data_IF_572230522136
#
_entry.id   IF_572230522136
#
_cell.length_a   1.000
_cell.length_b   1.000
_cell.length_c   1.000
_cell.angle_alpha   90.00
_cell.angle_beta   90.00
_cell.angle_gamma   90.00
#
_symmetry.space_group_name_H-M   'P 1'
#
loop_
_entity.id
_entity.type
_entity.pdbx_description
1 polymer ?
#
# COMPACT_ATOMS: atom_id res chain seq x y z
N UNK A 1 -12.40 -29.21 -10.00
CA UNK A 1 -12.00 -28.10 -11.08
C UNK A 1 -13.10 -26.78 -10.87
N UNK A 2 -12.91 -26.15 -9.89
CA UNK A 2 -14.00 -24.93 -9.73
C UNK A 2 -13.62 -23.56 -10.53
N UNK A 3 -14.85 -22.89 -10.64
CA UNK A 3 -14.96 -21.43 -10.96
C UNK A 3 -15.07 -20.90 -9.89
N UNK A 4 -14.45 -20.20 -9.60
CA UNK A 4 -14.35 -19.11 -8.65
C UNK A 4 -14.87 -17.75 -9.24
N UNK A 5 -15.93 -16.99 -8.74
CA UNK A 5 -16.60 -15.73 -9.48
C UNK A 5 -15.88 -14.46 -9.11
N UNK A 6 -15.47 -14.49 -7.84
CA UNK A 6 -15.34 -13.39 -7.46
C UNK A 6 -13.92 -13.05 -7.38
N UNK A 7 -13.21 -11.75 -7.89
CA UNK A 7 -11.56 -11.90 -8.25
C UNK A 7 -11.16 -11.71 -7.18
N UNK A 8 -11.23 -11.44 -5.87
CA UNK A 8 -10.75 -11.36 -4.58
C UNK A 8 -10.22 -12.59 -4.38
N UNK A 9 -11.19 -13.66 -4.04
CA UNK A 9 -11.20 -14.96 -3.92
C UNK A 9 -10.41 -15.76 -4.64
N UNK A 10 -10.27 -15.87 -5.91
CA UNK A 10 -9.55 -16.03 -7.35
C UNK A 10 -8.41 -16.05 -7.07
N UNK A 11 -7.73 -13.88 -6.60
CA UNK A 11 -6.39 -13.68 -6.68
C UNK A 11 -5.84 -14.64 -5.18
N UNK A 12 -6.84 -14.50 -4.10
CA UNK A 12 -6.22 -14.81 -2.59
C UNK A 12 -5.93 -16.43 -3.02
N UNK A 13 -6.43 -17.52 -3.50
CA UNK A 13 -6.70 -18.72 -3.83
C UNK A 13 -5.62 -19.26 -4.79
N UNK A 14 -5.22 -18.13 -6.06
CA UNK A 14 -3.69 -18.44 -6.58
C UNK A 14 -2.57 -18.23 -6.08
N UNK A 15 -2.51 -16.89 -5.46
CA UNK A 15 -1.44 -16.54 -4.75
C UNK A 15 -1.48 -17.82 -3.60
N UNK A 16 -2.04 -18.63 -2.66
CA UNK A 16 -1.71 -19.21 -1.84
C UNK A 16 -1.62 -20.92 -2.51
N UNK A 17 -2.23 -21.15 -3.72
CA UNK A 17 -1.89 -22.27 -4.27
C UNK A 17 -0.34 -22.48 -4.67
N UNK A 18 0.10 -21.24 -5.06
CA UNK A 18 1.27 -21.16 -5.89
C UNK A 18 2.24 -21.16 -4.58
N UNK A 19 2.09 -20.15 -3.52
CA UNK A 19 3.00 -20.51 -2.38
C UNK A 19 3.21 -22.01 -1.57
N UNK A 20 1.84 -23.00 -1.63
CA UNK A 20 1.93 -24.28 -1.35
C UNK A 20 3.09 -24.92 -2.16
N UNK A 21 2.91 -24.83 -3.15
CA UNK A 21 3.71 -25.64 -4.46
C UNK A 21 4.79 -24.85 -5.46
N UNK A 22 5.45 -23.61 -5.22
CA UNK A 22 5.56 -22.95 -5.85
C UNK A 22 6.40 -23.95 -7.69
N UNK A 23 7.07 -25.08 -7.56
CA UNK A 23 7.44 -25.60 -8.35
C UNK A 23 6.80 -26.97 -9.43
N UNK A 24 5.71 -27.17 -9.09
CA UNK A 24 3.88 -28.03 -9.70
C UNK A 24 3.42 -26.77 -10.13
N UNK A 25 3.36 -25.35 -9.98
CA UNK A 25 2.05 -24.92 -9.94
C UNK A 25 2.32 -24.18 -11.01
N UNK A 26 1.36 -24.73 -12.07
CA UNK A 26 1.26 -24.06 -13.52
C UNK A 26 -0.14 -22.89 -13.81
N UNK A 27 0.15 -21.67 -14.11
CA UNK A 27 -0.49 -20.79 -14.26
C UNK A 27 -0.70 -20.71 -16.04
N UNK A 28 -2.07 -20.31 -16.51
CA UNK A 28 -2.22 -20.95 -17.75
C UNK A 28 -3.07 -19.72 -17.83
N UNK A 29 -3.10 -18.83 -18.63
CA UNK A 29 -3.97 -17.53 -19.23
C UNK A 29 -4.58 -17.94 -21.38
N UNK A 30 -5.94 -17.80 -21.34
CA UNK A 30 -6.27 -18.80 -22.42
C UNK A 30 -7.58 -16.99 -22.63
N UNK A 31 -6.81 -16.11 -23.89
CA UNK A 31 -7.54 -14.79 -24.14
C UNK A 31 -8.48 -15.68 -25.55
N UNK A 32 -9.63 -15.37 -25.86
CA UNK A 32 -10.40 -15.34 -27.19
C UNK A 32 -10.93 -13.89 -27.42
N UNK A 33 -10.81 -13.61 -28.33
CA UNK A 33 -10.62 -12.20 -28.93
C UNK A 33 -12.43 -12.14 -29.55
N UNK A 34 -12.80 -13.06 -30.43
CA UNK A 34 -13.72 -13.11 -30.69
C UNK A 34 -15.24 -13.54 -29.61
N UNK A 35 -15.10 -13.75 -28.80
CA UNK A 35 -15.83 -13.53 -27.40
C UNK A 35 -15.48 -12.68 -26.39
N UNK A 36 -14.46 -11.99 -26.16
CA UNK A 36 -14.06 -10.86 -26.00
C UNK A 36 -14.08 -11.32 -24.45
N UNK A 37 -13.42 -12.47 -23.94
CA UNK A 37 -13.52 -13.61 -23.50
C UNK A 37 -12.36 -13.63 -22.63
N UNK A 38 -11.86 -13.79 -21.18
CA UNK A 38 -10.84 -14.08 -20.33
C UNK A 38 -10.88 -15.44 -19.21
N UNK A 39 -9.84 -16.54 -20.38
CA UNK A 39 -10.42 -17.84 -18.92
C UNK A 39 -8.38 -17.87 -18.07
N UNK A 40 -8.87 -17.50 -17.04
CA UNK A 40 -7.33 -17.92 -16.32
C UNK A 40 -7.15 -19.21 -15.60
N UNK A 41 -6.57 -19.92 -15.78
CA UNK A 41 -6.67 -21.35 -14.63
C UNK A 41 -4.84 -21.88 -13.91
N UNK A 42 -5.15 -21.63 -12.72
CA UNK A 42 -3.79 -22.04 -12.32
C UNK A 42 -4.18 -23.36 -11.61
N UNK A 43 -3.30 -24.43 -11.27
CA UNK A 43 -3.21 -25.74 -10.62
C UNK A 43 -1.81 -26.54 -10.06
N UNK A 44 -1.70 -27.32 -9.24
CA UNK A 44 -0.39 -27.45 -9.03
C UNK A 44 -0.65 -29.15 -9.39
N UNK A 45 -1.22 -29.27 -10.01
CA UNK A 45 -1.80 -31.03 -10.71
C UNK A 45 -3.17 -31.32 -9.40
N UNK A 46 -3.26 -31.32 -8.60
CA UNK A 46 -4.36 -31.77 -7.61
C UNK A 46 -5.25 -31.34 -7.62
N UNK A 47 -4.84 -29.68 -7.41
CA UNK A 47 -6.26 -28.74 -7.13
C UNK A 47 -6.00 -27.74 -8.31
N UNK A 48 -7.25 -27.17 -9.01
CA UNK A 48 -7.58 -26.78 -9.83
C UNK A 48 -8.59 -25.83 -10.08
N UNK A 49 -8.52 -24.07 -9.54
CA UNK A 49 -9.15 -23.18 -9.88
C UNK A 49 -9.06 -22.51 -11.10
N UNK A 50 -9.92 -22.13 -11.66
CA UNK A 50 -10.17 -21.04 -12.68
C UNK A 50 -11.43 -19.84 -12.51
N UNK A 51 -10.67 -18.41 -13.25
CA UNK A 51 -11.35 -17.83 -13.48
C UNK A 51 -11.98 -17.56 -15.06
N UNK A 52 -12.96 -17.16 -15.02
CA UNK A 52 -13.70 -16.46 -16.66
C UNK A 52 -14.57 -15.44 -16.42
N UNK A 53 -13.73 -14.69 -17.33
CA UNK A 53 -14.95 -13.17 -17.69
C UNK A 53 -14.84 -12.64 -18.62
N UNK A 54 -15.42 -11.92 -19.01
CA UNK A 54 -16.39 -11.09 -19.90
C UNK A 54 -16.16 -9.63 -19.94
N UNK A 55 -15.44 -9.11 -18.86
CA UNK A 55 -15.07 -7.87 -18.82
C UNK A 55 -14.02 -7.41 -18.91
N UNK A 56 -13.75 -6.46 -19.75
CA UNK A 56 -12.44 -5.95 -20.03
C UNK A 56 -11.80 -5.25 -18.56
N UNK A 57 -12.45 -4.74 -17.21
CA UNK A 57 -12.23 -4.42 -16.16
C UNK A 57 -11.27 -5.06 -15.60
N UNK A 58 -10.86 -6.46 -15.82
CA UNK A 58 -10.08 -7.82 -15.75
C UNK A 58 -8.74 -7.06 -16.35
N UNK A 59 -8.81 -6.81 -17.10
CA UNK A 59 -7.28 -6.79 -18.13
C UNK A 59 -5.95 -6.34 -16.93
N UNK A 60 -6.57 -5.04 -16.65
CA UNK A 60 -5.45 -4.04 -15.36
C UNK A 60 -5.60 -5.15 -14.28
N UNK A 61 -6.39 -6.16 -14.17
CA UNK A 61 -6.03 -6.77 -12.83
C UNK A 61 -5.31 -8.10 -12.93
N UNK A 62 -5.61 -8.63 -14.11
CA UNK A 62 -4.61 -10.42 -14.31
C UNK A 62 -3.32 -9.73 -14.42
N UNK A 63 -2.86 -8.57 -15.32
CA UNK A 63 -1.59 -7.90 -15.85
C UNK A 63 -1.12 -7.81 -14.12
N UNK A 64 -1.21 -7.28 -13.12
CA UNK A 64 -0.99 -6.77 -11.71
C UNK A 64 -0.71 -8.24 -11.49
N UNK A 65 -1.75 -9.17 -11.45
CA UNK A 65 -1.67 -10.72 -10.80
C UNK A 65 -0.61 -11.64 -11.56
N UNK A 66 -0.26 -11.31 -12.83
CA UNK A 66 0.70 -12.07 -13.39
C UNK A 66 2.27 -11.65 -13.21
N UNK A 67 2.15 -10.34 -12.96
CA UNK A 67 3.48 -9.41 -12.70
C UNK A 67 4.00 -9.86 -10.95
N UNK A 68 2.75 -9.84 -9.74
CA UNK A 68 3.11 -10.72 -9.06
C UNK A 68 3.74 -11.66 -8.78
N UNK A 69 2.82 -12.73 -9.86
CA UNK A 69 3.52 -14.33 -10.01
C UNK A 69 5.26 -14.51 -10.46
N UNK A 70 5.16 -13.67 -11.47
CA UNK A 70 6.29 -13.38 -11.87
C UNK A 70 7.81 -13.36 -11.60
N UNK A 71 7.46 -11.91 -10.77
CA UNK A 71 8.19 -11.57 -9.62
C UNK A 71 8.60 -12.60 -8.23
N UNK A 72 7.65 -13.55 -7.75
CA UNK A 72 7.82 -14.52 -6.58
C UNK A 72 8.24 -15.85 -7.47
N UNK A 73 8.03 -15.77 -8.81
CA UNK A 73 8.83 -17.07 -9.18
C UNK A 73 10.39 -16.81 -9.81
N UNK A 74 10.38 -15.47 -10.07
CA UNK A 74 12.12 -15.02 -10.27
C UNK A 74 12.55 -14.77 -8.77
N UNK A 75 12.14 -14.62 -7.17
CA UNK A 75 12.80 -15.02 -6.40
C UNK A 75 13.09 -13.02 -5.85
N UNK A 76 12.82 -12.85 -6.60
CA UNK A 76 12.60 -11.10 -6.97
C UNK A 76 12.21 -10.49 -5.83
N UNK A 77 12.57 -10.67 -4.39
CA UNK A 77 12.47 -9.96 -3.11
C UNK A 77 11.92 -8.06 -3.96
N UNK A 78 10.93 -7.53 -3.39
CA UNK A 78 10.18 -6.60 -3.79
C UNK A 78 11.43 -5.37 -3.09
N UNK A 79 12.08 -4.85 -3.45
CA UNK A 79 12.89 -3.83 -2.43
C UNK A 79 11.35 -2.91 -1.95
N UNK A 80 11.21 -2.75 -0.88
CA UNK A 80 11.13 -1.93 -0.17
C UNK A 80 11.38 -0.85 -0.46
N UNK A 81 11.03 0.59 -0.88
CA UNK A 81 11.71 1.93 -0.90
C UNK A 81 12.62 1.73 0.63
N UNK A 82 13.59 2.70 1.04
CA UNK A 82 14.11 2.74 2.57
C UNK A 82 13.23 3.76 2.71
N UNK A 83 12.93 3.34 4.19
CA UNK A 83 11.75 3.67 4.97
C UNK A 83 12.45 5.19 5.25
N UNK A 84 11.74 6.43 4.37
CA UNK A 84 11.96 7.95 4.92
C UNK A 84 13.03 8.19 6.09
N UNK A 85 14.18 8.49 5.90
CA UNK A 85 15.09 8.64 7.42
C UNK A 85 13.88 10.19 8.04
N UNK A 86 13.92 10.07 9.13
CA UNK A 86 13.57 10.89 10.42
C UNK A 86 14.40 12.02 9.73
N UNK A 87 13.29 13.40 9.88
CA UNK A 87 13.85 14.93 9.71
C UNK A 87 14.76 15.05 11.22
N UNK A 88 16.03 15.75 10.86
CA UNK A 88 17.07 15.80 11.61
C UNK A 88 16.85 17.36 12.49
N UNK A 89 16.30 16.86 13.54
CA UNK A 89 16.51 17.75 14.83
C UNK A 89 17.79 18.32 14.59
N UNK A 90 17.70 20.02 14.66
CA UNK A 90 19.44 20.68 14.94
C UNK A 90 19.87 20.89 16.28
N UNK A 91 21.05 19.89 16.17
CA UNK A 91 21.36 19.71 17.64
C UNK A 91 22.49 20.61 17.34
N UNK A 92 22.68 21.71 18.42
CA UNK A 92 23.39 22.93 18.92
C UNK A 92 24.72 22.07 19.63
N UNK A 93 25.76 22.75 18.87
CA UNK A 93 27.34 22.29 19.91
C UNK A 93 27.33 23.20 21.09
N UNK A 94 28.11 22.68 22.16
CA UNK A 94 28.05 22.89 23.53
C UNK A 94 30.03 23.05 23.41
N UNK A 95 29.81 24.01 24.52
CA UNK A 95 31.99 24.58 25.35
C UNK A 95 32.44 25.17 24.25
N UNK A 96 33.17 26.20 24.38
CA UNK A 96 32.99 27.12 25.61
C UNK A 96 33.52 28.91 25.01
N UNK A 97 33.95 29.65 25.97
CA UNK A 97 34.31 29.87 27.24
C UNK A 97 34.54 31.33 27.78
N UNK A 98 34.58 32.14 28.62
CA UNK A 98 34.73 33.05 29.53
C UNK A 98 33.85 34.00 29.85
N UNK A 99 33.77 34.62 30.80
CA UNK A 99 32.97 35.61 31.58
C UNK A 99 33.50 36.96 31.28
N UNK A 100 33.31 38.33 32.05
CA UNK A 100 32.30 38.50 33.55
C UNK A 100 31.37 39.69 32.92
N UNK A 101 30.98 40.16 33.96
CA UNK A 101 30.13 41.44 34.92
C UNK A 101 28.80 41.86 33.68
N UNK A 102 27.81 42.22 34.56
CA UNK A 102 27.42 43.13 34.53
C UNK A 102 25.95 44.15 33.74
N UNK A 103 24.55 44.47 33.82
CA UNK A 103 23.77 44.71 35.37
C UNK A 103 22.44 44.64 35.11
N UNK A 104 21.76 44.75 36.40
CA UNK A 104 20.51 45.20 36.32
C UNK A 104 19.14 44.31 36.24
N UNK A 105 18.58 43.53 36.87
CA UNK A 105 17.16 43.80 36.73
C UNK A 105 16.86 44.78 37.79
N UNK A 106 15.19 45.04 37.92
CA UNK A 106 14.32 44.26 37.46
C UNK A 106 12.82 45.31 37.04
N UNK A 107 11.79 44.41 36.13
CA UNK A 107 10.65 44.97 37.28
C UNK A 107 9.15 44.51 36.20
N UNK A 108 8.37 44.34 36.72
CA UNK A 108 7.05 44.58 36.68
C UNK A 108 5.88 43.56 35.46
N UNK A 109 5.70 42.19 36.03
CA UNK A 109 4.21 41.95 35.71
C UNK A 109 3.34 42.88 34.62
N UNK A 110 2.44 42.03 33.92
CA UNK A 110 1.51 42.31 33.36
C UNK A 110 0.55 41.34 32.58
N UNK A 111 -0.59 41.64 32.42
CA UNK A 111 -1.59 39.86 32.34
C UNK A 111 -2.03 40.12 30.91
N UNK A 112 -3.27 39.18 30.81
CA UNK A 112 -3.23 38.94 29.28
C UNK A 112 -4.18 39.01 28.14
N UNK A 113 -4.31 39.05 26.86
CA UNK A 113 -4.96 39.36 25.85
C UNK A 113 -4.95 38.16 24.94
N UNK A 114 -5.54 37.92 24.10
CA UNK A 114 -6.88 37.74 23.62
C UNK A 114 -7.66 37.04 22.25
N UNK A 115 -8.20 36.53 22.02
CA UNK A 115 -8.86 35.76 20.79
C UNK A 115 -8.86 34.71 19.99
N UNK A 116 -9.99 33.69 20.03
CA UNK A 116 -10.44 32.63 19.27
C UNK A 116 -11.89 32.59 19.28
N UNK A 117 -12.71 32.78 18.78
CA UNK A 117 -14.37 32.94 18.53
C UNK A 117 -14.84 31.75 17.80
N UNK A 118 -16.04 31.29 18.82
CA UNK A 118 -16.91 30.16 18.61
C UNK A 118 -17.54 30.27 17.29
N UNK A 119 -17.81 28.92 17.29
CA UNK A 119 -19.35 28.40 16.05
C UNK A 119 -20.00 28.91 15.19
N UNK A 120 -20.24 27.80 14.13
CA UNK A 120 -21.65 27.57 13.68
C UNK A 120 -21.78 26.26 12.77
N UNK A 121 -22.66 25.69 13.49
CA UNK A 121 -22.82 24.15 12.66
C UNK A 121 -24.28 24.39 11.57
N UNK A 122 -25.21 24.10 11.44
CA UNK A 122 -25.62 24.14 9.58
C UNK A 122 -27.12 24.20 9.51
N UNK A 123 -27.14 24.51 8.35
CA UNK A 123 -28.69 24.64 7.96
C UNK A 123 -29.28 23.65 6.83
N UNK A 124 -30.42 23.19 6.66
CA UNK A 124 -31.04 22.24 5.94
C UNK A 124 -32.09 23.34 4.92
N UNK A 125 -31.93 22.85 3.42
CA UNK A 125 -32.77 22.71 2.60
C UNK A 125 -32.58 22.08 1.38
N UNK A 126 -33.28 21.37 0.81
CA UNK A 126 -34.80 21.57 -0.08
C UNK A 126 -35.23 19.87 0.85
#
# INVERSE_FOLDING_TARGET
MVYIHAWQEYQDAAEALYAKSPTTTRYVVKWKSSEGKLVLKITDNTTCIKFKTYSSIFLNRFEALNLSLMEKMQNRRKVEPPAQPDEPMPVAPSAGDTAPVSSAAPSAAGAPAAGGVKKKKPKKKK
#
